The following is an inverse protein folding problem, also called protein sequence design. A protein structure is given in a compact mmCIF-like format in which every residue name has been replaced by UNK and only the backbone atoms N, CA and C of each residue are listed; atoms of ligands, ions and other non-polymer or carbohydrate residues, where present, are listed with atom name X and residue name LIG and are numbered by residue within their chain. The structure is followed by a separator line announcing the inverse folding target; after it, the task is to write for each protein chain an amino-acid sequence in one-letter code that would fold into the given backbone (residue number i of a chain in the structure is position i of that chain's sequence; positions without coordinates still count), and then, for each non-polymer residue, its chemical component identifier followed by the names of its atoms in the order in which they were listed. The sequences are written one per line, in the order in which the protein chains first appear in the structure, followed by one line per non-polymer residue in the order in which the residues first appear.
data_IF_005367880353
#
_entry.id   IF_005367880353
#
_cell.length_a   1.000
_cell.length_b   1.000
_cell.length_c   1.000
_cell.angle_alpha   90.00
_cell.angle_beta   90.00
_cell.angle_gamma   90.00
#
_symmetry.space_group_name_H-M   'P 1'
#
loop_
_entity.id
_entity.type
_entity.pdbx_description
1 polymer ?
#
# COMPACT_ATOMS: atom_id res chain seq x y z
N UNK A 1 49.65 80.18 6.82
CA UNK A 1 48.93 79.65 8.11
C UNK A 1 47.36 79.25 7.96
N UNK A 2 47.47 77.77 8.26
CA UNK A 2 46.36 77.36 7.73
C UNK A 2 46.25 76.09 9.07
N UNK A 3 45.05 76.27 9.74
CA UNK A 3 45.08 75.73 10.86
C UNK A 3 43.87 74.94 10.83
N UNK A 4 43.86 73.55 10.29
CA UNK A 4 42.56 72.58 10.34
C UNK A 4 42.21 72.19 11.85
N UNK A 5 40.69 72.00 11.92
CA UNK A 5 40.46 71.24 13.31
C UNK A 5 40.27 70.18 13.28
N UNK A 6 40.90 69.47 14.03
CA UNK A 6 40.05 67.69 14.38
C UNK A 6 39.58 67.24 15.06
N UNK A 7 38.79 66.86 14.56
CA UNK A 7 37.48 66.24 14.83
C UNK A 7 37.71 64.86 15.53
N UNK A 8 37.79 65.04 16.73
CA UNK A 8 37.62 63.99 17.64
C UNK A 8 36.55 62.71 17.31
N UNK A 9 36.37 61.67 17.34
CA UNK A 9 35.87 60.27 16.97
C UNK A 9 35.27 60.24 18.10
N UNK A 10 34.28 60.44 18.93
CA UNK A 10 33.15 59.54 19.50
C UNK A 10 33.42 58.54 19.71
N UNK A 11 33.72 57.95 20.51
CA UNK A 11 33.65 56.61 20.44
C UNK A 11 32.07 56.23 21.33
N UNK A 12 31.16 55.83 20.78
CA UNK A 12 30.04 55.78 21.62
C UNK A 12 29.98 54.19 22.17
N UNK A 13 29.39 54.41 23.68
CA UNK A 13 29.91 53.02 24.39
C UNK A 13 28.78 51.94 23.76
N UNK A 14 28.78 50.56 23.59
CA UNK A 14 28.07 49.99 23.34
C UNK A 14 27.58 49.16 24.60
N UNK A 15 26.06 49.97 24.37
CA UNK A 15 25.00 49.65 25.75
C UNK A 15 25.26 48.19 25.50
N UNK A 16 25.67 46.74 26.13
CA UNK A 16 25.85 45.37 26.39
C UNK A 16 23.86 45.61 27.26
N UNK A 17 22.76 45.10 26.36
CA UNK A 17 21.47 44.58 26.83
C UNK A 17 22.06 43.68 28.02
N UNK A 18 21.58 43.59 29.30
CA UNK A 18 21.72 42.68 29.90
C UNK A 18 20.28 42.02 29.73
N UNK A 19 20.20 40.77 29.09
CA UNK A 19 18.99 39.63 28.78
C UNK A 19 18.56 39.34 29.86
N UNK A 20 17.76 39.93 30.99
CA UNK A 20 17.10 39.36 31.81
C UNK A 20 17.11 37.99 31.65
N UNK A 21 17.38 37.12 32.91
CA UNK A 21 17.64 35.80 33.44
C UNK A 21 16.57 35.25 33.06
N UNK A 22 15.38 35.62 33.64
CA UNK A 22 14.08 34.52 33.28
C UNK A 22 13.56 34.73 31.64
N UNK A 23 14.08 35.60 30.56
CA UNK A 23 13.92 35.27 29.48
C UNK A 23 14.73 34.03 29.21
N UNK A 24 15.87 34.14 29.29
CA UNK A 24 16.95 32.70 29.08
C UNK A 24 16.22 31.33 29.80
N UNK A 25 15.77 31.82 30.88
CA UNK A 25 15.33 30.07 31.53
C UNK A 25 14.03 29.69 30.67
N UNK A 26 13.08 30.79 30.18
CA UNK A 26 11.60 30.16 29.52
C UNK A 26 12.30 29.91 28.31
N UNK A 27 13.47 30.35 27.39
CA UNK A 27 13.60 29.93 25.77
C UNK A 27 14.48 28.48 26.05
N UNK A 28 15.55 28.24 27.06
CA UNK A 28 15.79 27.19 27.33
C UNK A 28 15.01 25.83 27.54
N UNK A 29 13.48 26.59 28.23
CA UNK A 29 12.49 25.32 29.02
C UNK A 29 11.67 25.11 27.29
N UNK A 30 11.50 25.93 26.69
CA UNK A 30 10.51 26.28 25.61
C UNK A 30 12.08 24.80 24.37
N UNK A 31 12.89 25.53 24.55
CA UNK A 31 13.97 24.53 23.96
C UNK A 31 14.23 23.28 24.07
N UNK A 32 13.68 22.91 25.79
CA UNK A 32 13.86 21.66 25.45
C UNK A 32 12.63 20.85 25.64
N UNK A 33 11.20 20.96 25.84
CA UNK A 33 10.31 20.79 25.29
C UNK A 33 9.90 20.64 24.12
N UNK A 34 10.51 21.31 22.99
CA UNK A 34 10.66 21.18 21.57
C UNK A 34 11.50 20.01 21.15
N UNK A 35 12.58 19.72 21.61
CA UNK A 35 13.17 18.62 21.32
C UNK A 35 12.51 17.13 22.02
N UNK A 36 11.96 17.03 23.48
CA UNK A 36 11.28 16.68 23.92
C UNK A 36 10.16 15.81 22.80
N UNK A 37 9.29 16.76 22.01
CA UNK A 37 8.43 16.31 21.28
C UNK A 37 8.81 16.10 19.76
N UNK A 38 9.68 16.17 19.52
CA UNK A 38 10.36 15.97 18.78
C UNK A 38 11.00 14.62 18.22
N UNK A 39 11.72 14.42 19.65
CA UNK A 39 12.44 12.44 20.01
C UNK A 39 11.10 11.51 20.07
N UNK A 40 9.88 12.42 20.60
CA UNK A 40 8.60 11.00 20.64
C UNK A 40 7.83 10.92 19.50
N UNK A 41 8.12 12.14 18.34
CA UNK A 41 6.90 11.85 17.34
C UNK A 41 8.29 11.32 16.77
N UNK A 42 9.34 11.36 16.16
CA UNK A 42 10.49 10.20 15.68
C UNK A 42 10.74 9.09 16.02
N UNK A 43 10.60 8.96 17.60
CA UNK A 43 10.55 7.15 18.25
C UNK A 43 8.85 6.82 17.68
N UNK A 44 7.90 7.33 18.06
CA UNK A 44 6.47 7.20 17.40
C UNK A 44 6.43 6.29 15.98
N UNK A 45 7.05 7.40 15.11
CA UNK A 45 6.84 7.02 13.80
C UNK A 45 7.81 5.59 13.32
N UNK A 46 8.95 5.79 13.65
CA UNK A 46 10.01 4.47 13.42
C UNK A 46 9.20 2.96 13.95
N UNK A 47 8.84 3.73 14.91
CA UNK A 47 8.19 2.20 15.69
C UNK A 47 6.82 1.69 15.11
N UNK A 48 6.32 2.50 14.64
CA UNK A 48 4.83 2.29 13.49
C UNK A 48 5.45 1.65 12.45
N UNK A 49 6.31 2.22 11.72
CA UNK A 49 7.10 1.53 10.19
C UNK A 49 7.58 0.35 10.56
N UNK A 50 8.03 0.14 11.38
CA UNK A 50 8.92 -1.01 11.86
C UNK A 50 7.64 -2.46 12.50
N UNK A 51 6.66 -1.80 13.02
CA UNK A 51 5.44 -3.12 13.06
C UNK A 51 5.02 -3.05 11.67
N UNK A 52 4.44 -2.15 10.94
CA UNK A 52 3.70 -2.34 9.79
C UNK A 52 4.74 -2.95 8.96
N UNK A 53 6.29 -2.34 8.66
CA UNK A 53 7.03 -3.66 7.80
C UNK A 53 7.35 -5.15 8.69
N UNK A 54 7.46 -5.26 9.63
CA UNK A 54 6.96 -6.86 9.93
C UNK A 54 5.82 -7.51 9.98
N UNK A 55 4.38 -6.55 9.88
CA UNK A 55 3.46 -7.38 10.08
C UNK A 55 3.09 -7.66 7.88
N UNK A 56 3.71 -6.93 7.52
CA UNK A 56 3.51 -7.08 6.01
C UNK A 56 4.52 -8.15 5.45
N UNK A 57 5.86 -8.21 6.42
CA UNK A 57 6.48 -9.66 6.50
C UNK A 57 6.19 -11.05 6.85
N UNK A 58 5.61 -11.03 8.11
CA UNK A 58 4.91 -11.98 8.81
C UNK A 58 3.79 -12.91 7.91
N UNK A 59 3.65 -14.25 8.88
CA UNK A 59 2.64 -14.30 8.24
C UNK A 59 1.99 -14.65 6.67
N UNK A 60 3.03 -15.03 5.75
CA UNK A 60 2.72 -15.69 4.52
C UNK A 60 2.82 -17.20 4.98
N UNK A 61 1.80 -17.62 4.24
CA UNK A 61 1.60 -19.44 4.38
C UNK A 61 2.20 -19.87 3.05
N UNK A 62 3.52 -20.34 3.22
CA UNK A 62 4.26 -21.53 1.85
C UNK A 62 3.21 -22.28 1.18
N UNK A 63 2.90 -22.72 0.20
CA UNK A 63 2.41 -23.73 -0.55
C UNK A 63 1.20 -23.01 -0.80
N UNK A 64 0.52 -21.95 -0.57
CA UNK A 64 -0.69 -20.61 -1.20
C UNK A 64 -0.67 -20.87 -3.15
N UNK A 65 -0.53 -22.13 -3.85
CA UNK A 65 -0.62 -22.14 -5.46
C UNK A 65 -1.34 -21.06 -5.86
N UNK A 66 -0.89 -20.64 -7.43
CA UNK A 66 -2.11 -20.05 -7.53
C UNK A 66 -3.35 -21.25 -7.83
N UNK A 67 -3.36 -22.09 -8.40
CA UNK A 67 -4.56 -23.35 -8.51
C UNK A 67 -5.14 -23.13 -6.75
N UNK A 68 -4.21 -23.01 -5.84
CA UNK A 68 -5.23 -23.47 -4.45
C UNK A 68 -5.83 -21.84 -4.26
N UNK A 69 -5.31 -20.99 -4.12
CA UNK A 69 -5.89 -20.02 -4.14
C UNK A 69 -7.24 -19.91 -4.96
N UNK A 70 -6.72 -19.66 -6.00
CA UNK A 70 -8.58 -19.60 -7.36
C UNK A 70 -9.43 -20.48 -7.09
N UNK A 71 -8.94 -21.76 -6.36
CA UNK A 71 -10.60 -22.75 -5.64
C UNK A 71 -10.90 -21.86 -4.83
N UNK A 72 -10.06 -21.71 -3.59
CA UNK A 72 -10.54 -20.96 -2.10
C UNK A 72 -10.94 -19.64 -2.31
N UNK A 73 -10.90 -18.86 -3.75
CA UNK A 73 -11.78 -17.56 -3.75
C UNK A 73 -13.03 -17.97 -5.07
N UNK A 74 -12.90 -18.87 -4.95
CA UNK A 74 -13.91 -19.47 -6.79
C UNK A 74 -13.83 -18.17 -7.97
N UNK A 75 -12.65 -18.06 -7.93
CA UNK A 75 -11.71 -17.43 -9.21
C UNK A 75 -11.09 -18.33 -10.05
N UNK A 76 -11.86 -18.51 -11.27
CA UNK A 76 -11.22 -19.53 -12.17
C UNK A 76 -10.05 -18.56 -12.71
N UNK A 77 -9.08 -18.83 -12.87
CA UNK A 77 -7.31 -18.55 -13.73
C UNK A 77 -7.76 -19.10 -14.73
N UNK A 78 -8.07 -18.46 -15.79
CA UNK A 78 -7.88 -18.96 -17.50
C UNK A 78 -6.74 -19.36 -17.95
N UNK A 79 -6.91 -20.48 -18.72
CA UNK A 79 -5.77 -21.55 -19.49
C UNK A 79 -4.79 -20.97 -20.17
N UNK A 80 -4.62 -19.51 -21.12
CA UNK A 80 -4.19 -18.78 -21.45
C UNK A 80 -3.62 -17.55 -20.37
N UNK A 81 -3.71 -17.89 -19.29
CA UNK A 81 -3.40 -16.70 -18.44
C UNK A 81 -1.32 -17.49 -18.18
N UNK A 82 -0.85 -16.20 -17.98
CA UNK A 82 0.86 -16.42 -17.79
C UNK A 82 1.26 -15.67 -16.66
N UNK A 83 2.07 -15.48 -16.45
CA UNK A 83 2.86 -14.73 -14.26
C UNK A 83 2.05 -15.06 -13.98
N UNK A 84 1.45 -16.14 -13.12
CA UNK A 84 0.19 -16.66 -12.47
C UNK A 84 0.74 -16.79 -11.01
N UNK A 85 0.84 -15.78 -10.07
CA UNK A 85 0.96 -15.59 -8.75
C UNK A 85 -0.13 -15.37 -8.21
N UNK A 86 0.25 -16.10 -6.81
CA UNK A 86 -0.66 -15.99 -5.30
C UNK A 86 -0.23 -16.02 -4.10
N UNK A 87 -0.62 -15.82 -2.93
CA UNK A 87 -0.17 -15.56 -1.58
C UNK A 87 -1.25 -15.52 -0.77
N UNK A 88 -0.90 -16.08 0.49
CA UNK A 88 -1.95 -16.64 1.52
C UNK A 88 -1.23 -16.00 2.70
N UNK A 89 -1.74 -14.90 3.40
CA UNK A 89 -1.22 -14.42 4.93
C UNK A 89 -2.14 -14.55 5.81
N UNK A 90 -1.44 -15.12 6.67
CA UNK A 90 -2.66 -15.50 7.88
C UNK A 90 -3.23 -14.18 8.55
N UNK A 91 -4.06 -13.86 9.31
CA UNK A 91 -4.39 -12.30 9.94
C UNK A 91 -4.54 -12.81 11.70
N UNK A 92 -4.70 -11.52 12.51
CA UNK A 92 -5.05 -11.70 13.91
C UNK A 92 -6.49 -11.98 13.77
N UNK A 93 -7.48 -11.51 13.02
CA UNK A 93 -8.62 -11.32 12.63
C UNK A 93 -9.18 -11.93 11.24
N UNK A 94 -8.68 -11.87 10.25
CA UNK A 94 -9.08 -12.42 8.74
C UNK A 94 -7.83 -12.37 8.18
N UNK A 95 -7.81 -13.50 7.38
CA UNK A 95 -6.20 -14.00 6.32
C UNK A 95 -6.91 -13.05 5.16
N UNK A 96 -6.06 -12.91 4.15
CA UNK A 96 -6.05 -12.45 2.86
C UNK A 96 -5.52 -13.03 1.98
N UNK A 97 -6.15 -13.11 1.14
CA UNK A 97 -5.75 -14.13 -0.27
C UNK A 97 -5.37 -13.46 -1.32
N UNK A 98 -4.60 -13.61 -1.99
CA UNK A 98 -3.93 -12.66 -3.29
C UNK A 98 -3.84 -13.48 -4.13
N UNK A 99 -4.15 -13.18 -5.64
CA UNK A 99 -3.91 -13.97 -6.39
C UNK A 99 -3.65 -12.59 -7.94
N UNK A 100 -2.25 -13.32 -8.93
CA UNK A 100 -2.09 -12.35 -9.79
C UNK A 100 -2.37 -13.09 -11.18
N UNK A 101 -2.21 -12.57 -11.83
CA UNK A 101 -1.78 -13.17 -13.82
C UNK A 101 -2.16 -12.05 -14.86
N UNK A 102 -1.66 -12.42 -16.02
CA UNK A 102 -1.45 -11.63 -17.55
C UNK A 102 -2.46 -12.00 -18.41
N UNK A 103 -3.02 -11.54 -18.81
CA UNK A 103 -3.97 -11.70 -20.10
C UNK A 103 -3.54 -10.81 -20.89
N UNK A 104 -3.72 -11.25 -22.72
CA UNK A 104 -4.01 -10.29 -23.51
C UNK A 104 -5.24 -9.33 -23.02
N UNK A 105 -5.01 -8.17 -23.45
CA UNK A 105 -6.16 -7.04 -23.03
C UNK A 105 -7.87 -7.49 -23.46
N UNK A 106 -7.68 -7.92 -24.57
CA UNK A 106 -9.09 -8.50 -25.16
C UNK A 106 -9.38 -9.36 -24.29
N UNK A 107 -8.70 -10.58 -24.31
CA UNK A 107 -8.86 -11.66 -22.86
C UNK A 107 -9.14 -11.25 -21.80
N UNK A 108 -8.34 -10.19 -21.41
CA UNK A 108 -8.85 -9.49 -19.96
C UNK A 108 -10.03 -8.59 -19.58
N UNK A 109 -10.25 -8.45 -20.42
CA UNK A 109 -11.94 -7.68 -20.88
C UNK A 109 -13.07 -8.78 -20.96
N UNK A 110 -12.91 -9.43 -21.84
CA UNK A 110 -14.14 -11.16 -21.79
C UNK A 110 -14.53 -11.32 -20.65
N UNK A 111 -12.68 -11.34 -19.86
CA UNK A 111 -12.89 -12.27 -18.37
C UNK A 111 -13.20 -11.60 -17.62
N UNK A 112 -13.24 -9.84 -17.01
CA UNK A 112 -13.43 -9.28 -16.16
C UNK A 112 -15.09 -9.02 -16.71
N UNK A 113 -15.56 -9.03 -17.72
CA UNK A 113 -16.88 -8.60 -18.06
C UNK A 113 -18.10 -9.94 -17.85
N UNK A 114 -17.08 -10.89 -17.97
CA UNK A 114 -17.78 -12.40 -17.29
C UNK A 114 -17.66 -12.66 -15.75
N UNK A 115 -17.19 -11.94 -15.03
CA UNK A 115 -17.00 -11.96 -13.66
C UNK A 115 -18.07 -11.28 -13.20
N UNK A 116 -18.54 -10.18 -13.82
CA UNK A 116 -19.38 -8.74 -13.70
C UNK A 116 -20.72 -9.18 -14.22
N UNK A 117 -21.37 -8.99 -13.27
CA UNK A 117 -23.12 -8.65 -13.35
C UNK A 117 -23.26 -7.58 -14.16
N UNK A 118 -23.94 -8.35 -15.40
CA UNK A 118 -24.88 -7.38 -16.36
C UNK A 118 -25.18 -6.21 -15.18
N UNK A 119 -24.78 -4.81 -15.57
CA UNK A 119 -25.01 -3.69 -15.21
C UNK A 119 -24.27 -2.97 -14.31
N UNK A 120 -23.19 -3.77 -13.61
CA UNK A 120 -22.07 -3.56 -13.01
C UNK A 120 -20.87 -3.22 -13.86
N UNK A 121 -20.00 -2.30 -13.87
CA UNK A 121 -19.22 -1.54 -14.70
C UNK A 121 -17.45 -1.47 -13.79
N UNK A 122 -16.64 -2.04 -14.54
CA UNK A 122 -14.98 -1.44 -13.33
C UNK A 122 -15.57 -0.30 -13.39
N UNK A 123 -14.92 0.60 -12.71
CA UNK A 123 -14.83 1.67 -12.68
C UNK A 123 -13.13 1.86 -12.68
N UNK A 124 -12.41 3.23 -13.48
CA UNK A 124 -11.43 3.73 -12.96
C UNK A 124 -10.89 3.89 -11.57
N UNK A 125 -9.78 4.36 -11.43
CA UNK A 125 -9.11 4.73 -10.39
C UNK A 125 -8.98 6.09 -10.60
N UNK A 126 -9.94 6.52 -10.32
CA UNK A 126 -9.70 8.37 -9.98
C UNK A 126 -9.36 9.31 -8.84
N UNK A 127 -8.89 7.72 -7.58
CA UNK A 127 -8.23 8.65 -6.59
C UNK A 127 -7.43 7.53 -6.27
N UNK A 128 -6.07 7.43 -7.22
CA UNK A 128 -4.87 6.70 -6.81
C UNK A 128 -4.33 7.01 -5.40
N UNK A 129 -3.83 6.03 -4.48
CA UNK A 129 -3.25 6.12 -3.28
C UNK A 129 -1.88 6.66 -3.52
N UNK A 130 -1.47 6.93 -2.25
CA UNK A 130 -0.02 7.65 -2.70
C UNK A 130 1.16 7.01 -2.77
N UNK A 131 2.27 7.49 -3.73
CA UNK A 131 3.11 6.06 -3.91
C UNK A 131 3.80 5.88 -2.06
N UNK A 132 3.58 4.73 -2.30
CA UNK A 132 4.55 4.18 -0.83
C UNK A 132 3.41 3.56 -0.34
N UNK A 133 2.08 3.64 -0.48
CA UNK A 133 0.95 3.14 -0.21
C UNK A 133 1.46 1.65 0.69
N UNK A 134 0.91 1.37 1.35
CA UNK A 134 1.57 -0.10 2.08
C UNK A 134 0.52 -0.90 3.06
N UNK A 135 -0.79 -1.58 2.17
CA UNK A 135 -1.71 -2.72 2.77
C UNK A 135 -1.25 -3.58 3.75
N UNK A 136 -1.55 -3.85 4.86
CA UNK A 136 -1.84 -4.96 5.57
C UNK A 136 -1.04 -6.51 4.75
N UNK A 137 -1.83 -6.88 3.67
CA UNK A 137 -1.29 -8.14 2.39
C UNK A 137 -1.52 -7.13 1.05
N UNK A 138 0.01 -6.91 0.68
CA UNK A 138 0.07 -5.99 -0.24
C UNK A 138 1.01 -7.16 -1.72
N UNK A 139 0.47 -6.77 -2.38
CA UNK A 139 1.08 -7.45 -3.34
C UNK A 139 2.72 -7.11 -3.78
N UNK A 140 3.18 -6.06 -3.71
CA UNK A 140 4.64 -6.16 -3.14
C UNK A 140 5.52 -7.88 -2.39
N UNK A 141 4.44 -8.37 -1.70
CA UNK A 141 5.30 -9.94 -1.38
C UNK A 141 5.41 -10.39 -2.78
N UNK A 142 4.04 -10.63 -3.53
CA UNK A 142 4.20 -11.49 -4.52
C UNK A 142 5.56 -10.68 -5.93
N UNK A 143 5.76 -9.85 -5.76
CA UNK A 143 7.30 -8.77 -6.46
C UNK A 143 5.89 -7.49 -7.61
N UNK A 144 5.04 -7.70 -7.09
CA UNK A 144 4.48 -6.82 -8.13
C UNK A 144 4.02 -5.40 -7.20
N UNK A 145 3.79 -4.06 -7.87
CA UNK A 145 2.92 -2.79 -7.64
C UNK A 145 1.47 -3.01 -6.91
N UNK A 146 1.78 -1.67 -5.84
CA UNK A 146 0.17 -2.09 -5.38
C UNK A 146 -0.98 -1.54 -6.57
N UNK A 147 -1.91 -2.28 -6.95
CA UNK A 147 -2.70 -1.79 -8.37
C UNK A 147 -3.15 -0.41 -7.58
N UNK A 148 -3.93 -0.07 -6.08
CA UNK A 148 -4.10 0.92 -6.09
C UNK A 148 -3.67 2.27 -6.03
N UNK A 149 -2.02 1.81 -6.66
CA UNK A 149 -1.34 3.15 -6.72
C UNK A 149 -1.03 3.56 -8.56
N UNK A 150 -2.52 3.35 -9.08
CA UNK A 150 -2.13 2.89 -10.58
C UNK A 150 -2.63 4.30 -10.74
N UNK A 151 -2.33 5.61 -11.55
CA UNK A 151 -2.96 6.22 -11.76
C UNK A 151 -3.76 6.53 -13.07
N UNK A 152 -3.24 5.65 -14.19
CA UNK A 152 -3.97 5.54 -15.63
C UNK A 152 -3.72 3.77 -16.03
N UNK A 153 -4.85 3.49 -16.62
CA UNK A 153 -5.14 2.45 -17.20
C UNK A 153 -5.56 1.02 -16.55
N UNK A 154 -5.68 1.43 -14.99
CA UNK A 154 -6.05 0.70 -13.53
C UNK A 154 -8.02 0.64 -13.86
N UNK A 155 -8.67 -0.36 -13.81
CA UNK A 155 -9.80 -0.20 -13.60
C UNK A 155 -10.00 -1.35 -12.19
N UNK A 156 -11.31 -1.15 -11.50
CA UNK A 156 -11.48 -1.89 -9.95
C UNK A 156 -12.79 -1.77 -9.92
N UNK A 157 -12.88 -3.27 -9.62
CA UNK A 157 -14.43 -4.13 -8.88
C UNK A 157 -14.49 -4.35 -7.66
N UNK A 158 -15.38 -4.39 -6.78
CA UNK A 158 -15.58 -5.02 -5.81
C UNK A 158 -16.86 -5.86 -5.55
N UNK A 159 -16.76 -7.28 -5.86
CA UNK A 159 -17.43 -8.63 -6.22
C UNK A 159 -17.82 -9.03 -4.85
N UNK A 160 -18.99 -9.40 -4.61
CA UNK A 160 -19.58 -10.44 -3.71
C UNK A 160 -20.58 -11.41 -4.34
N UNK A 161 -20.73 -12.40 -3.44
CA UNK A 161 -21.06 -14.06 -3.22
C UNK A 161 -22.14 -13.66 -4.53
N UNK A 162 -23.00 -12.82 -4.02
CA UNK A 162 -24.66 -11.91 -4.80
C UNK A 162 -24.26 -11.27 -6.57
N UNK A 163 -23.27 -10.81 -6.15
CA UNK A 163 -22.86 -10.17 -7.82
C UNK A 163 -22.14 -10.82 -9.06
N UNK A 164 -21.69 -12.49 -8.95
CA UNK A 164 -21.62 -13.20 -9.82
C UNK A 164 -22.99 -14.48 -10.40
N UNK A 165 -23.39 -13.90 -11.82
CA UNK A 165 -23.86 -14.75 -12.39
C UNK A 165 -22.84 -15.35 -13.12
N UNK A 166 -21.88 -16.39 -12.75
CA UNK A 166 -21.15 -17.50 -13.04
C UNK A 166 -21.81 -18.32 -14.34
N UNK A 167 -21.68 -18.66 -15.38
CA UNK A 167 -22.69 -19.65 -16.08
C UNK A 167 -21.23 -20.80 -15.70
N UNK A 168 -20.12 -20.39 -15.21
CA UNK A 168 -18.86 -21.99 -15.23
C UNK A 168 -18.88 -22.20 -13.89
N UNK A 169 -19.67 -21.75 -13.16
CA UNK A 169 -20.21 -23.19 -11.90
C UNK A 169 -19.17 -22.93 -10.41
N UNK A 170 -18.46 -21.98 -10.48
CA UNK A 170 -17.48 -22.06 -9.05
C UNK A 170 -18.30 -20.23 -8.82
N UNK A 171 -19.35 -20.50 -7.70
CA UNK A 171 -19.92 -19.34 -6.71
C UNK A 171 -18.52 -18.49 -6.24
N UNK A 172 -18.31 -17.19 -6.16
CA UNK A 172 -17.56 -16.53 -5.10
C UNK A 172 -18.13 -17.13 -3.68
N UNK A 173 -17.26 -17.26 -2.95
CA UNK A 173 -17.54 -18.00 -1.64
C UNK A 173 -17.55 -17.01 -0.38
N UNK A 174 -16.67 -15.50 -1.01
CA UNK A 174 -16.65 -14.56 -0.76
C UNK A 174 -16.68 -12.93 -1.47
N UNK A 175 -16.47 -11.86 -0.46
CA UNK A 175 -15.82 -10.38 -1.86
C UNK A 175 -14.63 -10.39 -1.80
N UNK A 176 -14.10 -10.16 -3.47
CA UNK A 176 -13.45 -9.90 -3.94
C UNK A 176 -13.09 -8.50 -4.13
N UNK A 177 -11.75 -7.74 -4.30
CA UNK A 177 -11.60 -6.79 -4.62
C UNK A 177 -10.99 -7.34 -6.16
N UNK A 178 -11.20 -6.91 -7.38
CA UNK A 178 -10.56 -7.25 -8.46
C UNK A 178 -10.37 -6.46 -9.18
N UNK A 179 -9.11 -6.20 -9.82
CA UNK A 179 -8.24 -4.88 -10.29
C UNK A 179 -7.34 -5.61 -11.44
N UNK A 180 -8.13 -4.90 -12.80
CA UNK A 180 -7.41 -5.11 -14.39
C UNK A 180 -6.58 -3.54 -14.69
N UNK A 181 -5.13 -3.70 -14.55
CA UNK A 181 -4.12 -3.07 -15.26
C UNK A 181 -3.47 -3.19 -16.32
N UNK A 182 -3.83 -2.64 -17.57
CA UNK A 182 -3.24 -2.59 -18.61
C UNK A 182 -1.84 -1.90 -18.83
N UNK A 183 -0.63 -2.35 -17.96
CA UNK A 183 0.30 -2.44 -17.82
C UNK A 183 1.13 -2.08 -18.86
N UNK A 184 1.47 -2.78 -19.96
CA UNK A 184 1.82 -2.66 -21.56
C UNK A 184 1.03 -2.64 -22.69
N UNK A 185 0.58 -1.58 -23.73
CA UNK A 185 -0.52 -1.72 -24.43
C UNK A 185 -0.76 -3.33 -25.42
N UNK A 186 -1.69 -4.06 -25.20
CA UNK A 186 -2.26 -5.05 -25.38
C UNK A 186 -2.03 -5.86 -23.91
N UNK A 187 -1.48 -5.81 -22.98
CA UNK A 187 -1.42 -7.15 -21.76
C UNK A 187 -1.77 -6.23 -20.57
N UNK A 188 -2.60 -7.03 -20.19
CA UNK A 188 -3.32 -6.79 -19.08
C UNK A 188 -3.24 -7.53 -17.63
N UNK A 189 -2.86 -7.15 -16.50
CA UNK A 189 -2.48 -7.63 -15.32
C UNK A 189 -3.76 -8.09 -14.79
N UNK A 190 -4.30 -8.64 -13.90
CA UNK A 190 -5.40 -8.83 -13.11
C UNK A 190 -4.76 -9.59 -11.74
N UNK A 191 -5.70 -8.54 -11.18
CA UNK A 191 -4.81 -8.56 -9.64
C UNK A 191 -6.61 -8.94 -8.60
N UNK A 192 -6.20 -9.77 -8.06
CA UNK A 192 -7.50 -9.95 -6.84
C UNK A 192 -7.06 -10.30 -5.33
N UNK A 193 -7.51 -9.60 -4.76
CA UNK A 193 -7.43 -9.64 -3.25
C UNK A 193 -9.07 -9.53 -2.49
N UNK A 194 -8.45 -10.73 -1.08
CA UNK A 194 -9.97 -11.35 -0.88
C UNK A 194 -9.61 -11.19 0.75
N UNK A 195 -10.69 -10.69 1.40
CA UNK A 195 -10.51 -10.72 3.39
C UNK A 195 -11.18 -12.45 3.22
N UNK A 196 -10.23 -13.45 4.49
CA UNK A 196 -10.73 -14.64 4.37
C UNK A 196 -10.68 -14.60 5.73
N UNK A 197 -12.29 -15.32 5.98
CA UNK A 197 -12.37 -15.54 7.28
C UNK A 197 -11.29 -17.07 7.91
N UNK A 198 -10.19 -16.81 8.75
CA UNK A 198 -10.05 -17.74 9.72
C UNK A 198 -9.99 -18.87 9.91
N UNK A 199 -9.63 -20.16 9.36
CA UNK A 199 -9.64 -21.58 8.95
C UNK A 199 -9.58 -22.45 7.95
N UNK A 200 -8.91 -21.66 6.56
CA UNK A 200 -8.07 -21.97 6.27
C UNK A 200 -6.45 -22.79 5.64
N UNK A 201 -5.89 -23.64 5.85
CA UNK A 201 -4.53 -23.71 5.61
C UNK A 201 -4.36 -24.61 4.07
N UNK A 202 -3.09 -23.82 3.54
CA UNK A 202 -2.95 -24.14 2.73
C UNK A 202 -2.16 -25.37 2.70
N UNK A 203 -1.98 -25.88 1.39
CA UNK A 203 -1.29 -27.49 1.62
C UNK A 203 0.06 -26.98 1.68
N UNK A 204 1.02 -27.91 2.68
CA UNK A 204 1.99 -27.52 2.93
C UNK A 204 3.34 -27.61 1.41
N UNK A 205 4.43 -26.33 1.63
CA UNK A 205 5.05 -26.68 0.37
C UNK A 205 5.39 -27.48 -0.27
N UNK A 206 5.07 -28.20 -1.82
CA UNK A 206 5.83 -29.38 -2.16
C UNK A 206 7.03 -29.06 -2.02
N UNK A 207 8.02 -29.99 -1.40
CA UNK A 207 9.46 -29.70 -1.76
C UNK A 207 9.91 -30.46 -3.50
N UNK A 208 10.31 -29.38 -4.05
CA UNK A 208 11.09 -29.70 -5.20
C UNK A 208 11.61 -30.60 -5.22
N UNK A 209 11.57 -31.75 -6.22
CA UNK A 209 12.91 -32.92 -6.02
C UNK A 209 14.07 -31.84 -6.32
#
# INVERSE_FOLDING_TARGET
MDTSPQTAAGTQPVRRRRVPVAVVVVAVFLACVATAIGVVSWVADDASSNLTDQEMRCCWEEGATPAWMSNQLGIRIPEGASDRRSGYKTGQRYDTGLLAFVLPSEDAERYTGRLIRSGTEMIGNLHPEEKGYRPAAAFGHLGLPEPETFVQGLRKASLCPDDLASPEGKYLQRCVDVFAHEFTPGTTRIYVRSTIEPSITPPAASKAP
#
